data_IF_559040687767
#
_entry.id   IF_559040687767
#
_cell.length_a   1.000
_cell.length_b   1.000
_cell.length_c   1.000
_cell.angle_alpha   90.00
_cell.angle_beta   90.00
_cell.angle_gamma   90.00
#
_symmetry.space_group_name_H-M   'P 1'
#
loop_
_entity.id
_entity.type
_entity.pdbx_description
1 polymer ?
#
# COMPACT_ATOMS: atom_id res chain seq x y z
N UNK A 1 -22.77 -8.89 -12.44
CA UNK A 1 -21.75 -9.64 -11.44
C UNK A 1 -20.86 -8.91 -11.24
N UNK A 2 -20.12 -8.74 -10.15
CA UNK A 2 -18.71 -7.77 -9.90
C UNK A 2 -17.71 -8.78 -10.16
N UNK A 3 -17.03 -8.32 -11.33
CA UNK A 3 -15.45 -9.00 -11.67
C UNK A 3 -14.63 -8.46 -10.65
N UNK A 4 -14.61 -9.08 -9.28
CA UNK A 4 -13.59 -8.92 -8.21
C UNK A 4 -12.44 -8.58 -9.64
N UNK A 5 -11.33 -7.93 -9.90
CA UNK A 5 -10.59 -7.90 -10.33
C UNK A 5 -9.50 -8.59 -9.61
N UNK A 6 -8.55 -9.31 -10.68
CA UNK A 6 -7.44 -10.14 -9.35
C UNK A 6 -6.75 -8.88 -8.35
N UNK A 7 -7.35 -8.76 -7.00
CA UNK A 7 -6.34 -8.55 -6.09
C UNK A 7 -6.06 -9.93 -5.76
N UNK A 8 -4.52 -10.36 -5.81
CA UNK A 8 -4.02 -11.11 -5.84
C UNK A 8 -3.90 -10.73 -4.06
N UNK A 9 -3.96 -11.61 -3.35
CA UNK A 9 -3.60 -11.36 -1.81
C UNK A 9 -1.88 -11.32 -1.89
N UNK A 10 -1.79 -10.34 -0.81
CA UNK A 10 -0.09 -10.55 -0.69
C UNK A 10 0.42 -11.45 0.78
N UNK A 11 1.05 -12.37 0.16
CA UNK A 11 1.40 -12.86 1.86
C UNK A 11 2.29 -12.29 2.97
N UNK A 12 1.73 -12.63 3.89
CA UNK A 12 2.28 -11.87 4.83
C UNK A 12 2.67 -12.74 6.29
N UNK A 13 3.24 -12.48 7.04
CA UNK A 13 3.51 -13.19 8.26
C UNK A 13 3.25 -12.46 9.51
N UNK A 14 3.02 -12.46 10.18
CA UNK A 14 1.99 -11.72 11.85
C UNK A 14 3.26 -11.23 12.60
N UNK A 15 3.43 -10.11 13.12
CA UNK A 15 4.65 -9.61 13.30
C UNK A 15 6.14 -9.68 12.26
N UNK A 16 6.05 -9.44 11.61
CA UNK A 16 7.05 -9.32 10.05
C UNK A 16 6.87 -8.28 9.00
N UNK A 17 7.92 -7.19 8.42
CA UNK A 17 7.25 -6.86 7.40
C UNK A 17 7.11 -7.00 6.33
N UNK A 18 6.05 -6.81 5.84
CA UNK A 18 5.59 -6.67 4.32
C UNK A 18 5.58 -5.40 3.52
N UNK A 19 6.35 -5.31 2.22
CA UNK A 19 6.25 -4.33 1.15
C UNK A 19 4.62 -4.15 0.50
N UNK A 20 3.83 -3.32 0.93
CA UNK A 20 2.83 -3.34 -0.13
C UNK A 20 2.77 -2.33 -1.27
N UNK A 21 2.77 -3.11 -2.68
CA UNK A 21 3.47 -2.25 -4.02
C UNK A 21 2.00 -1.34 -4.16
N UNK A 22 2.00 -0.27 -4.58
CA UNK A 22 1.28 0.63 -4.44
C UNK A 22 1.24 1.16 -5.84
N UNK A 23 2.21 0.81 -6.75
CA UNK A 23 2.01 0.99 -8.38
C UNK A 23 2.99 2.41 -8.68
N UNK A 24 3.37 3.03 -9.83
CA UNK A 24 3.95 4.10 -10.19
C UNK A 24 3.83 5.55 -9.22
N UNK A 25 4.70 6.02 -9.50
CA UNK A 25 4.82 6.62 -8.77
C UNK A 25 3.53 8.31 -8.41
N UNK A 26 3.33 8.61 -7.71
CA UNK A 26 1.96 9.12 -7.97
C UNK A 26 2.42 11.07 -8.56
N UNK A 27 1.32 11.42 -8.90
CA UNK A 27 1.27 13.19 -9.46
C UNK A 27 1.70 13.95 -8.31
N UNK A 28 2.88 14.89 -8.78
CA UNK A 28 3.46 16.14 -7.87
C UNK A 28 2.78 16.70 -7.04
N UNK A 29 3.42 16.53 -5.51
CA UNK A 29 2.40 16.97 -4.24
C UNK A 29 1.17 16.03 -4.21
N UNK A 30 1.02 14.71 -4.41
CA UNK A 30 0.21 14.07 -3.46
C UNK A 30 0.84 12.75 -3.14
N UNK A 31 0.68 12.45 -2.23
CA UNK A 31 1.11 10.97 -1.73
C UNK A 31 0.43 9.88 -0.95
N UNK A 32 0.63 8.63 -1.04
CA UNK A 32 -0.17 8.13 -0.38
C UNK A 32 -0.08 7.62 0.81
N UNK A 33 -1.68 7.58 1.72
CA UNK A 33 -1.56 7.30 2.89
C UNK A 33 -2.33 6.15 3.30
N UNK A 34 -2.25 5.60 4.44
CA UNK A 34 -2.82 4.38 4.73
C UNK A 34 -3.93 4.74 5.73
N UNK A 35 -5.42 4.37 5.48
CA UNK A 35 -6.69 4.33 6.38
C UNK A 35 -5.73 3.99 7.71
N UNK A 36 -6.16 4.60 8.85
CA UNK A 36 -5.94 3.94 10.13
C UNK A 36 -6.35 2.69 10.20
N UNK A 37 -6.10 1.67 10.63
CA UNK A 37 -6.38 0.55 11.25
C UNK A 37 -5.57 -0.51 12.12
N UNK A 38 -6.20 -0.56 13.02
CA UNK A 38 -5.83 -2.02 13.99
C UNK A 38 -5.11 -3.28 13.31
N UNK A 39 -5.35 -3.37 12.28
CA UNK A 39 -4.95 -4.71 11.74
C UNK A 39 -3.52 -4.66 11.17
N UNK A 40 -3.02 -3.61 10.85
CA UNK A 40 -1.48 -3.20 10.59
C UNK A 40 -0.72 -1.42 10.84
N UNK A 41 -0.12 -1.32 10.80
CA UNK A 41 0.78 -0.23 10.78
C UNK A 41 2.16 0.01 10.39
N UNK A 42 1.91 1.32 9.77
CA UNK A 42 3.28 1.61 8.77
C UNK A 42 4.79 1.67 9.72
N UNK A 43 5.83 0.80 8.94
CA UNK A 43 7.15 1.13 9.41
C UNK A 43 8.05 2.02 8.57
N UNK A 44 7.77 1.72 7.33
CA UNK A 44 8.58 2.62 6.97
C UNK A 44 7.37 3.42 5.95
N UNK A 45 7.84 4.73 5.08
CA UNK A 45 6.66 5.31 4.51
C UNK A 45 6.94 4.98 3.11
N UNK A 46 6.59 5.68 2.56
CA UNK A 46 6.16 5.78 0.97
C UNK A 46 7.68 5.47 0.25
N UNK A 47 8.46 4.79 -0.32
CA UNK A 47 9.75 4.60 -0.64
C UNK A 47 9.27 3.94 -2.51
N UNK A 48 10.51 4.51 -3.40
CA UNK A 48 10.51 4.16 -4.45
C UNK A 48 11.64 2.73 -4.48
N UNK A 49 11.06 1.33 -4.90
CA UNK A 49 11.51 0.38 -5.65
C UNK A 49 12.20 0.35 -6.90
N UNK A 50 13.40 0.10 -6.54
CA UNK A 50 14.05 -0.67 -7.85
C UNK A 50 14.98 0.47 -7.70
N UNK A 51 16.03 0.25 -8.76
CA UNK A 51 17.17 0.79 -8.72
C UNK A 51 17.03 2.05 -10.17
N UNK A 52 17.68 2.46 -10.79
CA UNK A 52 17.58 3.75 -11.14
C UNK A 52 16.39 3.36 -12.41
N UNK A 53 15.68 4.00 -13.00
CA UNK A 53 14.46 3.27 -13.77
C UNK A 53 15.01 3.30 -15.56
N UNK A 54 14.65 2.77 -16.23
CA UNK A 54 14.81 2.86 -17.15
C UNK A 54 14.21 4.32 -18.23
N UNK A 55 14.65 4.58 -18.84
CA UNK A 55 13.97 5.90 -19.55
C UNK A 55 12.84 5.81 -19.69
N UNK A 56 11.52 6.56 -19.28
CA UNK A 56 10.47 6.50 -19.33
C UNK A 56 9.52 5.65 -18.87
N UNK A 57 9.88 5.08 -17.81
CA UNK A 57 9.16 3.79 -16.86
C UNK A 57 9.19 4.63 -15.47
N UNK A 58 8.34 5.17 -14.42
CA UNK A 58 7.61 5.50 -13.47
C UNK A 58 8.29 4.50 -12.44
N UNK A 59 8.90 4.72 -11.59
CA UNK A 59 9.61 3.95 -10.40
C UNK A 59 8.24 3.65 -9.60
N UNK A 60 8.23 2.49 -9.00
CA UNK A 60 7.49 1.35 -8.83
C UNK A 60 7.10 2.27 -7.03
N UNK A 61 6.12 2.55 -6.21
CA UNK A 61 6.09 2.52 -5.00
C UNK A 61 5.45 1.60 -4.13
N UNK A 62 6.19 1.90 -2.72
CA UNK A 62 6.00 0.38 -1.72
C UNK A 62 5.83 1.31 -0.84
N UNK A 63 5.07 0.86 0.06
CA UNK A 63 4.81 1.10 1.42
C UNK A 63 4.95 -0.52 2.27
N UNK A 64 5.23 -0.05 3.18
CA UNK A 64 6.17 -1.03 4.21
C UNK A 64 4.79 -1.20 5.75
N UNK A 65 4.61 -2.23 5.53
CA UNK A 65 3.41 -2.68 7.28
C UNK A 65 3.79 -3.64 7.91
N UNK A 66 3.38 -3.43 8.94
CA UNK A 66 4.08 -4.39 10.35
C UNK A 66 2.55 -5.17 10.30
N UNK A 67 2.00 -6.27 9.81
CA UNK A 67 0.95 -7.00 10.14
C UNK A 67 0.60 -7.46 11.77
N UNK A 68 -0.34 -6.97 12.49
CA UNK A 68 -0.82 -7.33 13.28
C UNK A 68 -2.13 -8.28 13.61
N UNK A 69 -2.66 -8.61 12.52
CA UNK A 69 -3.55 -9.73 12.85
C UNK A 69 -3.80 -10.49 11.83
N UNK A 70 -4.03 -11.61 12.30
CA UNK A 70 -3.81 -12.87 11.15
C UNK A 70 -5.33 -13.10 10.48
N UNK A 71 -4.95 -13.26 9.42
CA UNK A 71 -5.97 -13.32 8.64
C UNK A 71 -6.36 -12.81 7.52
N UNK A 72 -7.12 -12.39 6.56
CA UNK A 72 -7.27 -11.10 5.29
C UNK A 72 -7.64 -10.22 6.09
N UNK A 73 -6.62 -8.68 5.64
CA UNK A 73 -6.32 -7.74 5.94
C UNK A 73 -6.54 -6.57 5.10
N UNK A 74 -7.80 -6.03 5.30
CA UNK A 74 -7.73 -4.90 4.18
C UNK A 74 -6.73 -3.50 4.27
N UNK A 75 -6.28 -3.55 3.66
CA UNK A 75 -5.52 -2.15 3.42
C UNK A 75 -5.90 -0.79 2.51
N UNK A 76 -6.83 0.30 2.29
CA UNK A 76 -7.37 1.07 1.94
C UNK A 76 -6.40 2.27 2.00
N UNK A 77 -5.81 2.75 1.09
CA UNK A 77 -4.73 3.65 0.73
C UNK A 77 -5.37 5.00 0.35
N UNK A 78 -5.17 6.23 0.27
CA UNK A 78 -5.67 6.93 -0.49
C UNK A 78 -4.50 8.11 -0.83
N UNK A 79 -5.02 8.46 -2.03
CA UNK A 79 -3.79 9.45 -2.48
C UNK A 79 -4.10 10.70 -2.60
N UNK A 80 -3.37 11.91 -1.16
CA UNK A 80 -3.98 12.85 -0.90
C UNK A 80 -2.77 14.06 -1.22
N UNK A 81 -3.04 15.03 -1.29
CA UNK A 81 -2.23 16.30 -0.73
C UNK A 81 -2.18 16.26 1.08
N UNK A 82 -0.71 16.44 1.74
CA UNK A 82 -0.79 16.39 2.94
C UNK A 82 -1.40 17.36 3.79
N UNK A 83 -1.49 18.74 2.92
CA UNK A 83 -2.32 19.47 3.45
C UNK A 83 -3.86 19.66 3.28
N UNK A 84 -4.31 18.22 2.52
CA UNK A 84 -5.73 18.18 2.16
C UNK A 84 -6.22 16.98 2.57
N UNK A 85 -5.76 16.13 3.51
CA UNK A 85 -5.36 14.75 3.43
C UNK A 85 -7.60 14.30 3.67
N UNK A 86 -8.27 15.12 3.46
CA UNK A 86 -9.74 14.74 3.57
C UNK A 86 -10.09 14.78 2.14
N UNK A 87 -9.48 14.80 1.37
CA UNK A 87 -9.86 15.23 -0.17
C UNK A 87 -9.00 14.16 -0.97
N UNK A 88 -9.14 13.12 -1.03
CA UNK A 88 -8.05 11.91 -2.10
C UNK A 88 -8.87 12.11 -3.45
N UNK A 89 -7.60 12.05 -4.08
CA UNK A 89 -8.08 12.21 -5.79
C UNK A 89 -8.26 10.32 -5.59
N UNK A 90 -7.45 9.66 -5.63
CA UNK A 90 -7.72 8.19 -5.88
C UNK A 90 -7.41 7.26 -4.33
N UNK A 91 -7.97 6.20 -4.91
CA UNK A 91 -8.05 5.34 -3.29
C UNK A 91 -7.71 3.70 -4.59
N UNK A 92 -7.26 3.13 -3.30
CA UNK A 92 -6.91 1.78 -3.97
C UNK A 92 -7.01 0.63 -2.76
N UNK A 93 -6.90 -0.76 -2.48
CA UNK A 93 -7.11 -1.29 -1.51
C UNK A 93 -5.92 -2.54 -2.00
N UNK A 94 -5.47 -2.99 -0.69
CA UNK A 94 -4.59 -4.11 -1.11
C UNK A 94 -5.15 -4.91 0.39
N UNK A 95 -4.90 -6.14 -0.26
CA UNK A 95 -5.14 -7.25 0.64
C UNK A 95 -3.73 -8.13 1.26
N UNK A 96 -3.65 -8.40 2.41
CA UNK A 96 -2.71 -9.06 2.61
C UNK A 96 -3.88 -10.72 3.31
N UNK A 97 -2.57 -11.54 3.30
CA UNK A 97 -3.38 -12.55 3.53
C UNK A 97 -1.95 -13.09 4.83
N UNK A 98 -2.63 -12.70 6.06
CA UNK A 98 -1.55 -12.80 6.98
C UNK A 98 -1.36 -14.16 7.95
N UNK A 99 -0.71 -14.85 7.94
CA UNK A 99 -0.40 -16.25 8.43
C UNK A 99 0.65 -16.29 9.95
N UNK A 100 -0.04 -16.72 10.81
CA UNK A 100 0.99 -17.08 11.86
C UNK A 100 2.68 -17.25 11.57
N UNK A 101 3.64 -16.83 12.29
CA UNK A 101 4.63 -17.39 12.06
C UNK A 101 4.93 -18.74 12.33
#
# INVERSE_FOLDING_TARGET
MIVVEHQTAIAAVLGKPVQVPLGAAAATGYEWQLEPTAAAHVIEGVADQGGPSVLGTAAQQVLTVLPEQVGLVLLRLQLVRPWEPDQPIRSITRVLDVREP
#
